data_IF_207266268485
#
_entry.id   IF_207266268485
#
_cell.length_a   1.000
_cell.length_b   1.000
_cell.length_c   1.000
_cell.angle_alpha   90.00
_cell.angle_beta   90.00
_cell.angle_gamma   90.00
#
_symmetry.space_group_name_H-M   'P 1'
#
loop_
_entity.id
_entity.type
_entity.pdbx_description
1 polymer ?
#
# COMPACT_ATOMS: atom_id res chain seq x y z
N UNK A 1 -16.44 39.30 -10.02
CA UNK A 1 -17.32 39.18 -10.67
C UNK A 1 -17.65 38.04 -11.11
N UNK A 2 -18.19 36.73 -9.91
CA UNK A 2 -19.05 35.64 -10.36
C UNK A 2 -20.29 35.51 -9.90
N UNK A 3 -21.08 36.59 -9.25
CA UNK A 3 -22.10 37.16 -9.01
C UNK A 3 -23.24 36.82 -10.23
N UNK A 4 -23.08 37.19 -11.35
CA UNK A 4 -23.94 37.51 -12.63
C UNK A 4 -24.19 36.27 -13.34
N UNK A 5 -22.97 35.28 -13.43
CA UNK A 5 -22.83 34.30 -14.61
C UNK A 5 -23.75 33.16 -13.85
N UNK A 6 -23.25 33.31 -12.27
CA UNK A 6 -23.91 32.01 -11.09
C UNK A 6 -25.50 31.98 -11.17
N UNK A 7 -25.97 33.47 -11.22
CA UNK A 7 -27.35 33.71 -11.26
C UNK A 7 -28.27 33.64 -11.97
N UNK A 8 -27.41 33.26 -13.38
CA UNK A 8 -27.93 32.99 -15.10
C UNK A 8 -27.96 31.63 -14.69
N UNK A 9 -26.81 30.63 -14.52
CA UNK A 9 -26.79 29.29 -14.44
C UNK A 9 -28.03 28.65 -13.55
N UNK A 10 -28.31 28.97 -12.34
CA UNK A 10 -28.89 29.02 -11.15
C UNK A 10 -30.36 28.90 -12.17
N UNK A 11 -30.87 29.90 -12.43
CA UNK A 11 -32.07 30.53 -12.95
C UNK A 11 -32.25 29.03 -14.08
N UNK A 12 -31.74 28.86 -14.84
CA UNK A 12 -31.36 28.17 -15.86
C UNK A 12 -31.62 26.67 -15.04
N UNK A 13 -31.18 26.20 -14.30
CA UNK A 13 -31.06 24.78 -13.57
C UNK A 13 -32.53 24.78 -13.25
N UNK A 14 -33.09 26.33 -12.03
CA UNK A 14 -34.33 26.14 -11.79
C UNK A 14 -35.76 25.77 -12.52
N UNK A 15 -35.50 26.00 -13.90
CA UNK A 15 -36.52 25.87 -14.93
C UNK A 15 -35.80 24.09 -15.60
N UNK A 16 -35.31 23.52 -15.18
CA UNK A 16 -34.45 22.17 -15.71
C UNK A 16 -34.18 22.59 -17.17
N UNK A 17 -33.56 23.99 -17.96
CA UNK A 17 -32.35 24.14 -18.48
C UNK A 17 -31.26 24.04 -18.97
N UNK A 18 -30.83 22.49 -18.20
CA UNK A 18 -29.92 22.63 -17.89
C UNK A 18 -28.31 22.04 -19.00
N UNK A 19 -28.88 22.16 -20.22
CA UNK A 19 -28.51 22.49 -21.49
C UNK A 19 -27.88 23.70 -22.04
N UNK A 20 -28.97 24.73 -21.88
CA UNK A 20 -28.48 26.27 -21.97
C UNK A 20 -27.69 26.18 -20.96
N UNK A 21 -27.64 25.77 -19.36
CA UNK A 21 -26.47 26.36 -18.18
C UNK A 21 -25.34 25.89 -18.86
N UNK A 22 -25.14 24.67 -19.56
CA UNK A 22 -23.63 24.25 -19.71
C UNK A 22 -23.67 25.30 -21.11
N UNK A 23 -24.27 25.25 -21.89
CA UNK A 23 -24.02 26.11 -23.37
C UNK A 23 -23.83 27.64 -22.73
N UNK A 24 -24.25 28.19 -22.18
CA UNK A 24 -23.51 29.57 -21.61
C UNK A 24 -22.78 29.58 -20.12
N UNK A 25 -21.98 28.48 -19.86
CA UNK A 25 -20.60 28.23 -19.33
C UNK A 25 -19.71 28.16 -20.28
N UNK A 26 -19.76 27.20 -21.46
CA UNK A 26 -18.70 27.50 -22.71
C UNK A 26 -18.44 28.88 -23.36
N UNK A 27 -20.23 29.46 -23.61
CA UNK A 27 -19.62 30.65 -24.10
C UNK A 27 -19.16 31.79 -23.64
N UNK A 28 -19.40 31.54 -22.15
CA UNK A 28 -18.71 32.52 -21.46
C UNK A 28 -17.61 32.49 -20.80
N UNK A 29 -16.97 31.37 -20.92
CA UNK A 29 -15.73 30.61 -20.04
C UNK A 29 -15.81 30.90 -18.73
N UNK A 30 -16.91 30.08 -18.09
CA UNK A 30 -17.33 30.80 -16.82
C UNK A 30 -15.85 30.33 -15.99
N UNK A 31 -15.82 30.51 -14.63
CA UNK A 31 -14.30 29.82 -14.03
C UNK A 31 -15.21 28.39 -13.30
N UNK A 32 -13.98 27.78 -13.18
CA UNK A 32 -14.76 26.27 -12.27
C UNK A 32 -15.99 26.45 -11.56
N UNK A 33 -15.73 27.14 -10.22
CA UNK A 33 -16.39 27.38 -9.31
C UNK A 33 -18.02 27.96 -10.01
N UNK A 34 -18.21 28.27 -10.76
CA UNK A 34 -19.87 28.49 -11.24
C UNK A 34 -20.18 27.51 -11.51
N UNK A 35 -19.36 26.43 -11.96
CA UNK A 35 -19.73 25.34 -12.78
C UNK A 35 -20.09 24.29 -11.76
N UNK A 36 -19.21 24.26 -10.62
CA UNK A 36 -19.03 23.65 -9.28
C UNK A 36 -20.44 23.67 -8.70
N UNK A 37 -20.63 25.21 -8.47
CA UNK A 37 -21.80 25.76 -7.37
C UNK A 37 -23.27 25.54 -8.23
N UNK A 38 -23.01 26.12 -9.57
CA UNK A 38 -24.18 26.58 -10.04
C UNK A 38 -24.82 24.54 -11.07
N UNK A 39 -24.33 24.12 -11.43
CA UNK A 39 -24.46 23.00 -11.78
C UNK A 39 -23.68 21.47 -11.47
N UNK A 40 -22.86 21.49 -11.18
CA UNK A 40 -22.65 20.05 -10.79
C UNK A 40 -23.14 19.75 -9.35
N UNK A 41 -22.90 20.40 -7.99
CA UNK A 41 -23.30 20.47 -6.67
C UNK A 41 -25.11 20.03 -6.77
N UNK A 42 -26.14 20.81 -7.70
CA UNK A 42 -26.99 20.35 -7.12
C UNK A 42 -27.46 19.29 -8.58
N UNK A 43 -26.68 19.01 -9.56
CA UNK A 43 -26.87 17.49 -9.97
C UNK A 43 -26.61 16.24 -9.16
N UNK A 44 -25.63 16.40 -8.35
CA UNK A 44 -25.68 15.40 -8.10
C UNK A 44 -26.15 15.22 -6.31
N UNK A 45 -26.78 16.31 -5.70
CA UNK A 45 -27.28 15.85 -4.62
C UNK A 45 -29.15 15.70 -5.45
N UNK A 46 -29.83 16.21 -6.54
CA UNK A 46 -30.66 15.84 -6.94
C UNK A 46 -30.91 14.96 -7.86
N UNK A 47 -29.87 13.58 -7.64
CA UNK A 47 -29.67 12.77 -8.52
C UNK A 47 -29.85 12.91 -10.03
N UNK A 48 -29.49 13.66 -10.38
CA UNK A 48 -29.17 14.53 -11.83
C UNK A 48 -28.20 14.21 -12.57
N UNK A 49 -26.80 13.56 -12.16
CA UNK A 49 -25.55 13.50 -12.40
C UNK A 49 -25.54 13.15 -13.96
N UNK A 50 -26.10 11.63 -14.49
CA UNK A 50 -26.32 10.89 -15.17
C UNK A 50 -26.84 11.91 -16.15
N UNK A 51 -27.64 12.68 -16.26
CA UNK A 51 -28.37 13.40 -16.88
C UNK A 51 -27.56 14.18 -17.52
N UNK A 52 -26.56 14.64 -16.58
CA UNK A 52 -26.05 15.81 -16.54
C UNK A 52 -24.32 15.26 -17.56
N UNK A 53 -23.78 14.45 -16.89
CA UNK A 53 -23.19 13.55 -18.57
C UNK A 53 -22.95 13.13 -19.05
N UNK A 54 -24.69 12.95 -19.73
CA UNK A 54 -25.26 12.73 -21.06
C UNK A 54 -25.07 14.07 -21.97
N UNK A 55 -25.38 15.10 -21.47
CA UNK A 55 -25.65 16.47 -21.69
C UNK A 55 -23.97 16.72 -22.37
N UNK A 56 -23.48 16.51 -21.05
CA UNK A 56 -21.83 16.68 -21.69
C UNK A 56 -21.17 16.07 -22.71
N UNK A 57 -21.27 14.91 -22.76
CA UNK A 57 -20.88 13.81 -23.85
C UNK A 57 -21.77 14.08 -25.17
N UNK A 58 -23.29 14.30 -25.38
CA UNK A 58 -23.81 14.84 -26.50
C UNK A 58 -23.47 16.28 -27.05
N UNK A 59 -22.88 17.31 -26.23
CA UNK A 59 -22.23 18.46 -26.39
C UNK A 59 -20.84 18.05 -26.92
N UNK A 60 -20.13 17.37 -26.22
CA UNK A 60 -18.57 17.22 -26.94
C UNK A 60 -18.23 15.91 -25.93
N UNK A 61 -18.19 14.94 -27.19
CA UNK A 61 -17.77 13.17 -26.87
C UNK A 61 -16.75 13.14 -26.98
N UNK A 62 -15.76 13.96 -26.89
CA UNK A 62 -14.05 14.31 -26.20
C UNK A 62 -14.00 14.51 -24.92
N UNK A 63 -14.96 15.07 -24.75
CA UNK A 63 -14.77 15.62 -22.99
C UNK A 63 -13.63 16.51 -23.01
N UNK A 64 -13.24 17.32 -24.01
CA UNK A 64 -12.10 18.16 -24.08
C UNK A 64 -12.38 19.86 -23.23
N UNK A 65 -13.69 19.85 -24.07
CA UNK A 65 -14.26 21.48 -23.80
C UNK A 65 -14.33 21.49 -22.30
N UNK A 66 -14.88 20.32 -21.63
CA UNK A 66 -15.18 20.14 -20.18
C UNK A 66 -14.13 20.03 -19.00
N UNK A 67 -12.71 20.10 -19.55
CA UNK A 67 -12.25 19.28 -18.91
C UNK A 67 -11.03 19.62 -17.40
N UNK A 68 -11.46 21.39 -17.40
CA UNK A 68 -11.25 21.82 -16.60
C UNK A 68 -12.37 21.78 -14.97
N UNK A 69 -13.50 22.01 -15.49
CA UNK A 69 -14.80 21.43 -15.25
C UNK A 69 -14.46 20.13 -14.47
N UNK A 70 -14.48 19.21 -15.29
CA UNK A 70 -14.81 17.84 -14.54
C UNK A 70 -13.66 17.59 -13.62
N UNK A 71 -12.43 17.91 -13.94
CA UNK A 71 -11.25 18.14 -13.26
C UNK A 71 -11.47 18.94 -11.79
N UNK A 72 -11.63 20.13 -11.63
CA UNK A 72 -12.40 20.89 -10.52
C UNK A 72 -13.77 19.70 -9.72
N UNK A 73 -14.49 19.12 -10.70
CA UNK A 73 -15.47 18.26 -9.92
C UNK A 73 -14.70 17.16 -9.37
N UNK A 74 -13.78 16.46 -9.45
CA UNK A 74 -12.93 15.66 -8.94
C UNK A 74 -12.07 16.26 -7.49
N UNK A 75 -12.19 17.02 -7.79
CA UNK A 75 -11.16 17.55 -6.41
C UNK A 75 -12.44 17.87 -5.45
N UNK A 76 -13.04 18.72 -5.96
CA UNK A 76 -14.62 19.25 -5.00
C UNK A 76 -14.94 17.37 -4.12
N UNK A 77 -15.13 16.86 -5.02
CA UNK A 77 -15.22 15.37 -4.98
C UNK A 77 -14.91 14.61 -3.67
N UNK A 78 -13.24 14.83 -3.89
CA UNK A 78 -12.33 14.41 -3.15
C UNK A 78 -12.19 15.20 -1.60
N UNK A 79 -12.01 16.44 -2.01
CA UNK A 79 -12.36 17.11 -0.83
C UNK A 79 -13.23 17.08 0.51
N UNK A 80 -14.45 16.58 -0.15
CA UNK A 80 -15.89 16.31 0.77
C UNK A 80 -15.95 14.99 1.06
N UNK A 81 -14.97 13.82 0.47
CA UNK A 81 -14.55 12.46 1.06
C UNK A 81 -15.97 11.81 0.35
N UNK A 82 -16.71 12.32 -1.06
CA UNK A 82 -17.53 11.48 -1.97
C UNK A 82 -17.53 10.92 -2.65
N UNK A 83 -16.48 9.55 -2.35
CA UNK A 83 -15.42 8.97 -2.79
C UNK A 83 -16.21 7.65 -4.10
N UNK A 84 -17.62 7.42 -3.81
CA UNK A 84 -18.31 7.02 -4.75
C UNK A 84 -18.78 7.88 -6.29
N UNK A 85 -19.64 8.89 -5.58
CA UNK A 85 -19.55 9.79 -6.82
C UNK A 85 -18.05 10.06 -7.59
N UNK A 86 -17.51 9.78 -6.97
CA UNK A 86 -15.66 10.52 -7.49
C UNK A 86 -15.31 9.14 -8.57
N UNK A 87 -15.12 8.00 -7.44
CA UNK A 87 -15.04 6.58 -8.94
C UNK A 87 -16.14 6.82 -10.38
N UNK A 88 -17.66 7.09 -9.69
CA UNK A 88 -18.47 7.35 -11.34
C UNK A 88 -17.90 8.24 -11.85
N UNK A 89 -17.69 9.59 -11.85
CA UNK A 89 -17.21 10.59 -12.72
C UNK A 89 -15.86 10.35 -12.93
N UNK A 90 -14.67 9.48 -12.71
CA UNK A 90 -13.78 9.02 -13.28
C UNK A 90 -13.81 7.81 -14.40
N UNK A 91 -14.87 7.03 -14.11
CA UNK A 91 -15.27 5.93 -15.07
C UNK A 91 -15.90 6.78 -16.54
N UNK A 92 -17.30 7.77 -16.10
CA UNK A 92 -17.62 8.75 -16.97
C UNK A 92 -16.52 9.33 -17.87
N UNK A 93 -15.48 10.03 -16.87
CA UNK A 93 -14.39 10.80 -18.04
C UNK A 93 -13.13 9.65 -18.46
N UNK A 94 -13.48 8.24 -18.85
CA UNK A 94 -12.44 7.29 -18.70
C UNK A 94 -11.00 7.43 -18.38
N UNK A 95 -10.55 8.52 -17.24
CA UNK A 95 -9.87 8.25 -16.48
C UNK A 95 -9.12 7.10 -15.76
N UNK A 96 -8.56 5.94 -16.14
CA UNK A 96 -8.55 4.81 -15.61
C UNK A 96 -7.41 4.84 -14.47
N UNK A 97 -6.62 5.59 -14.80
CA UNK A 97 -5.80 6.17 -13.37
C UNK A 97 -6.21 6.42 -11.84
N UNK A 98 -7.02 7.49 -12.44
CA UNK A 98 -7.63 8.17 -11.31
C UNK A 98 -9.03 7.06 -10.18
N UNK A 99 -9.27 6.35 -11.82
CA UNK A 99 -10.48 5.04 -11.31
C UNK A 99 -9.80 4.21 -9.98
N UNK A 100 -8.45 3.21 -11.00
CA UNK A 100 -7.73 2.90 -9.78
C UNK A 100 -7.13 3.09 -9.20
N UNK A 101 -6.87 4.61 -8.73
CA UNK A 101 -6.48 4.94 -7.13
C UNK A 101 -7.77 4.92 -6.24
N UNK A 102 -8.54 4.83 -6.63
CA UNK A 102 -10.26 5.19 -5.83
C UNK A 102 -10.53 4.27 -5.60
N UNK A 103 -10.19 2.78 -6.66
CA UNK A 103 -10.54 1.71 -6.04
C UNK A 103 -9.11 1.15 -4.72
N UNK A 104 -8.20 1.37 -5.23
CA UNK A 104 -7.51 1.46 -4.14
C UNK A 104 -7.57 1.43 -2.58
N UNK A 105 -8.32 3.30 -2.67
CA UNK A 105 -8.90 3.30 -1.51
C UNK A 105 -10.44 2.82 -1.13
N UNK A 106 -10.56 2.11 -1.67
CA UNK A 106 -11.98 1.83 -1.20
C UNK A 106 -11.58 0.17 -0.76
N UNK A 107 -10.47 -0.58 -1.03
CA UNK A 107 -9.87 -1.88 -0.65
C UNK A 107 -9.54 -1.21 0.80
N UNK A 108 -9.13 -0.31 1.18
CA UNK A 108 -8.09 -0.12 2.31
C UNK A 108 -9.04 0.77 3.85
N UNK A 109 -10.02 0.80 2.99
CA UNK A 109 -11.48 2.03 3.64
C UNK A 109 -11.94 1.12 4.81
N UNK A 110 -11.81 1.66 6.20
CA UNK A 110 -12.50 1.45 7.28
C UNK A 110 -12.12 -0.16 7.03
N UNK A 111 -10.92 -0.64 7.07
CA UNK A 111 -10.43 -1.83 7.07
C UNK A 111 -9.85 -2.28 8.39
N UNK A 112 -10.24 -2.98 9.17
CA UNK A 112 -9.84 -3.47 10.93
C UNK A 112 -8.87 -4.55 10.68
N UNK A 113 -9.16 -5.99 9.89
CA UNK A 113 -8.30 -6.67 9.50
C UNK A 113 -7.96 -7.18 8.18
N UNK A 114 -7.25 -8.31 8.13
CA UNK A 114 -6.94 -8.97 6.81
C UNK A 114 -7.94 -9.70 6.50
N UNK A 115 -9.12 -9.93 7.12
CA UNK A 115 -10.42 -10.60 6.87
C UNK A 115 -11.25 -9.79 6.05
N UNK A 116 -11.53 -8.35 6.92
CA UNK A 116 -12.30 -6.72 6.31
C UNK A 116 -11.58 -6.95 5.19
N UNK A 117 -10.33 -7.02 4.52
CA UNK A 117 -9.51 -6.48 3.33
C UNK A 117 -9.71 -7.56 2.74
N UNK A 118 -10.13 -9.15 2.58
CA UNK A 118 -10.37 -9.71 1.91
C UNK A 118 -11.29 -9.69 1.10
N UNK A 119 -12.40 -9.77 2.44
CA UNK A 119 -13.90 -9.03 1.86
C UNK A 119 -14.06 -8.06 0.51
N UNK A 120 -12.96 -6.90 0.82
CA UNK A 120 -13.24 -6.40 -0.14
C UNK A 120 -12.47 -6.48 -1.60
N UNK A 121 -11.31 -7.34 -1.59
CA UNK A 121 -10.12 -7.72 -2.53
C UNK A 121 -10.80 -7.19 -3.79
N UNK A 122 -12.42 -7.39 -3.99
CA UNK A 122 -12.90 -6.91 -5.50
C UNK A 122 -12.39 -5.97 -6.06
N UNK A 123 -12.23 -4.75 -4.92
CA UNK A 123 -11.34 -3.54 -5.44
C UNK A 123 -10.54 -3.53 -5.83
N UNK A 124 -9.45 -4.35 -5.75
CA UNK A 124 -7.82 -4.59 -6.62
C UNK A 124 -7.98 -5.15 -7.52
N UNK A 125 -9.08 -5.80 -7.49
CA UNK A 125 -9.44 -6.68 -9.22
C UNK A 125 -9.65 -5.59 -9.89
N UNK A 126 -10.65 -4.92 -9.78
CA UNK A 126 -11.10 -3.55 -10.49
C UNK A 126 -10.17 -2.79 -10.44
N UNK A 127 -9.04 -1.99 -9.75
CA UNK A 127 -7.98 -1.10 -9.87
C UNK A 127 -7.14 -1.48 -10.96
N UNK A 128 -6.76 -3.00 -11.00
CA UNK A 128 -5.97 -3.82 -11.96
C UNK A 128 -6.44 -3.46 -13.40
N UNK A 129 -8.13 -4.16 -13.44
CA UNK A 129 -8.35 -3.90 -14.40
C UNK A 129 -8.25 -2.86 -15.27
N UNK A 130 -8.46 -1.23 -14.78
CA UNK A 130 -8.48 -0.09 -14.99
C UNK A 130 -6.65 0.16 -15.59
N UNK A 131 -5.85 -0.19 -14.88
CA UNK A 131 -4.60 -0.06 -14.80
C UNK A 131 -4.30 -0.92 -16.96
N UNK A 132 -4.87 -2.17 -16.76
CA UNK A 132 -4.93 -2.71 -17.75
C UNK A 132 -5.13 -2.22 -19.40
N UNK A 133 -6.61 -1.75 -19.39
CA UNK A 133 -7.28 -0.75 -20.15
C UNK A 133 -6.13 0.47 -20.41
N UNK A 134 -5.88 0.88 -19.46
CA UNK A 134 -5.01 2.22 -19.57
C UNK A 134 -3.70 2.00 -20.48
N UNK A 135 -2.90 0.80 -20.08
CA UNK A 135 -1.70 0.11 -20.91
C UNK A 135 -2.47 -0.02 -22.49
N UNK A 136 -3.34 -0.86 -22.29
CA UNK A 136 -4.02 -1.21 -23.93
C UNK A 136 -4.11 0.17 -24.94
N UNK A 137 -4.78 1.34 -23.90
CA UNK A 137 -4.94 2.52 -24.54
C UNK A 137 -3.75 2.93 -24.98
N UNK A 138 -2.02 3.27 -24.35
CA UNK A 138 -1.20 3.83 -24.72
C UNK A 138 -0.39 2.68 -25.68
N UNK A 139 -0.44 1.80 -25.69
CA UNK A 139 -0.02 0.76 -27.09
C UNK A 139 -0.59 0.13 -27.85
N UNK A 140 -1.95 0.93 -28.11
CA UNK A 140 -2.53 0.82 -29.32
C UNK A 140 -2.39 2.21 -29.95
N UNK A 141 -1.86 3.13 -29.16
CA UNK A 141 -1.36 4.46 -29.94
C UNK A 141 0.11 4.42 -30.18
N UNK A 142 0.85 3.66 -30.63
CA UNK A 142 1.99 3.66 -31.28
C UNK A 142 1.97 2.77 -32.39
N UNK A 143 0.55 2.21 -33.16
CA UNK A 143 0.99 1.92 -34.47
C UNK A 143 -0.31 2.88 -35.42
N UNK A 144 -1.16 3.41 -35.06
CA UNK A 144 -1.98 4.60 -35.82
C UNK A 144 -1.99 5.93 -35.03
N UNK A 145 -1.74 6.97 -36.01
CA UNK A 145 -1.29 8.21 -35.95
C UNK A 145 -2.84 8.75 -36.31
N UNK A 146 -3.70 8.45 -34.67
CA UNK A 146 -4.74 9.46 -33.81
C UNK A 146 -3.99 10.41 -33.14
N UNK A 147 -3.78 11.51 -34.02
CA UNK A 147 -3.87 12.54 -32.98
C UNK A 147 -5.63 12.93 -32.45
N UNK A 148 -5.78 12.59 -30.79
CA UNK A 148 -6.60 13.03 -30.49
C UNK A 148 -6.40 13.03 -29.11
N UNK A 149 -6.19 14.07 -27.93
CA UNK A 149 -6.71 15.05 -27.18
C UNK A 149 -7.12 14.33 -26.32
N UNK A 150 -7.04 14.25 -24.94
CA UNK A 150 -7.56 13.78 -23.45
C UNK A 150 -6.28 14.26 -22.56
N UNK A 151 -5.99 15.94 -22.67
CA UNK A 151 -5.03 15.96 -21.96
C UNK A 151 -5.23 15.90 -20.60
N UNK A 152 -5.83 15.96 -20.05
CA UNK A 152 -6.63 16.24 -18.54
C UNK A 152 -6.75 14.83 -17.62
N UNK A 153 -6.94 14.25 -18.55
CA UNK A 153 -6.42 12.28 -17.69
C UNK A 153 -4.84 12.17 -17.15
N UNK A 154 -5.16 11.51 -16.27
CA UNK A 154 -3.62 11.33 -15.41
C UNK A 154 -2.89 10.41 -16.45
N UNK A 155 -1.37 11.15 -17.15
CA UNK A 155 -0.53 10.06 -17.55
C UNK A 155 0.56 9.32 -16.46
N UNK A 156 0.57 8.27 -16.86
CA UNK A 156 2.09 7.60 -16.11
C UNK A 156 2.30 6.84 -17.36
N UNK A 157 4.27 6.74 -17.36
CA UNK A 157 4.47 6.24 -18.09
C UNK A 157 4.34 4.12 -18.17
N UNK A 158 4.36 3.67 -18.86
CA UNK A 158 4.35 2.08 -18.95
C UNK A 158 4.85 1.18 -18.02
N UNK A 159 5.97 1.59 -17.88
CA UNK A 159 6.60 0.54 -17.08
C UNK A 159 6.44 0.91 -15.50
N UNK A 160 5.82 1.90 -15.12
CA UNK A 160 5.14 2.84 -14.30
C UNK A 160 4.08 2.20 -13.50
N UNK A 161 3.19 2.24 -14.49
CA UNK A 161 1.83 1.14 -14.49
C UNK A 161 1.80 -0.10 -14.37
N UNK A 162 3.03 -0.88 -15.20
CA UNK A 162 3.09 -2.17 -15.24
C UNK A 162 3.95 -2.49 -13.54
N UNK A 163 4.43 -1.81 -13.20
CA UNK A 163 5.09 -1.68 -11.64
C UNK A 163 4.16 -1.86 -10.49
N UNK A 164 2.79 -0.97 -11.01
CA UNK A 164 1.72 -0.89 -10.10
C UNK A 164 0.79 -2.05 -10.21
N UNK A 165 0.40 -2.41 -11.07
CA UNK A 165 -0.28 -3.71 -11.66
C UNK A 165 0.47 -5.09 -10.53
N UNK A 166 1.48 -5.33 -10.73
CA UNK A 166 2.73 -5.88 -9.71
C UNK A 166 2.66 -5.90 -7.98
N UNK A 167 2.12 -4.62 -7.93
CA UNK A 167 2.38 -4.23 -6.68
C UNK A 167 0.85 -4.58 -6.43
N UNK A 168 -0.43 -4.07 -7.32
CA UNK A 168 -1.53 -4.55 -6.77
C UNK A 168 -1.48 -6.26 -6.74
N UNK A 169 -1.13 -6.88 -7.68
CA UNK A 169 -1.07 -8.39 -7.59
C UNK A 169 -0.56 -9.20 -6.29
N UNK A 170 0.57 -8.64 -5.66
CA UNK A 170 1.52 -8.80 -4.89
C UNK A 170 0.35 -8.25 -3.42
N UNK A 171 -0.10 -7.62 -3.49
CA UNK A 171 -1.00 -6.66 -2.09
C UNK A 171 -1.79 -8.25 -2.26
N UNK A 172 -2.59 -8.25 -3.58
CA UNK A 172 -4.07 -9.85 -3.27
C UNK A 172 -3.52 -10.67 -2.98
N UNK A 173 -1.90 -11.05 -3.04
CA UNK A 173 -1.56 -12.30 -2.58
C UNK A 173 -1.56 -12.25 -1.02
N UNK A 174 -0.46 -11.46 -0.55
CA UNK A 174 -0.54 -10.72 0.65
C UNK A 174 -1.86 -10.63 1.69
N UNK A 175 -2.65 -10.26 1.05
CA UNK A 175 -4.13 -10.31 1.60
C UNK A 175 -4.60 -11.28 1.48
N UNK A 176 -4.31 -12.53 0.74
CA UNK A 176 -4.84 -13.97 0.94
C UNK A 176 -4.30 -14.71 1.69
N UNK A 177 -3.22 -14.67 1.41
CA UNK A 177 -2.45 -15.54 2.78
C UNK A 177 -1.99 -14.99 4.27
N UNK A 178 -2.34 -13.44 4.61
CA UNK A 178 -2.61 -13.17 5.99
C UNK A 178 -4.36 -12.96 6.60
N UNK A 179 -5.43 -13.84 5.56
CA UNK A 179 -6.82 -13.52 5.72
C UNK A 179 -6.77 -15.40 6.21
N UNK A 180 -6.25 -15.86 5.35
CA UNK A 180 -5.80 -17.66 5.97
C UNK A 180 -5.17 -18.06 7.80
N UNK A 181 -4.22 -17.04 7.60
CA UNK A 181 -3.70 -16.58 8.80
C UNK A 181 -4.55 -16.46 9.90
N UNK A 182 -5.15 -15.36 9.97
CA UNK A 182 -6.21 -14.74 11.08
C UNK A 182 -7.23 -16.17 11.20
N UNK A 183 -7.70 -16.23 9.99
CA UNK A 183 -9.11 -17.62 10.01
C UNK A 183 -8.61 -18.67 10.72
N UNK A 184 -7.25 -18.93 10.57
CA UNK A 184 -6.31 -20.48 11.49
C UNK A 184 -6.03 -20.17 12.97
N UNK A 185 -6.12 -18.77 13.41
CA UNK A 185 -5.60 -18.61 14.46
C UNK A 185 -4.08 -18.48 14.29
N UNK A 186 -3.31 -18.58 13.55
CA UNK A 186 -1.78 -18.88 13.32
C UNK A 186 -1.23 -17.68 13.69
N UNK A 187 -2.07 -16.84 13.46
CA UNK A 187 -0.61 -15.20 13.27
C UNK A 187 -0.33 -14.87 14.56
N UNK A 188 0.47 -14.38 14.55
CA UNK A 188 1.17 -13.87 16.12
C UNK A 188 1.90 -12.91 16.15
N UNK A 189 0.73 -12.01 15.17
CA UNK A 189 0.93 -10.59 14.99
C UNK A 189 -0.35 -9.72 15.39
N UNK A 190 -0.69 -9.30 16.41
CA UNK A 190 -1.91 -8.97 16.19
C UNK A 190 -1.82 -7.22 15.68
N UNK A 191 -2.97 -6.49 15.21
CA UNK A 191 -2.63 -5.22 14.85
C UNK A 191 -3.44 -4.84 13.76
N UNK A 192 -3.91 -3.54 13.52
CA UNK A 192 -4.46 -2.77 12.12
C UNK A 192 -3.73 -3.84 10.49
N UNK A 193 -4.55 -3.75 9.74
CA UNK A 193 -4.22 -4.25 8.59
C UNK A 193 -3.31 -3.29 7.79
N UNK A 194 -2.08 -3.98 7.42
CA UNK A 194 -0.85 -2.60 6.64
C UNK A 194 -0.74 -2.97 5.27
N UNK A 195 -0.94 -2.12 4.24
CA UNK A 195 -0.45 -2.71 3.15
C UNK A 195 0.59 -1.85 2.40
N UNK A 196 0.64 -2.30 1.19
CA UNK A 196 2.14 -2.28 0.64
C UNK A 196 1.83 -1.06 -0.42
N UNK A 197 0.52 -0.20 -0.55
CA UNK A 197 0.11 1.13 -0.90
C UNK A 197 0.89 2.07 -0.03
N UNK A 198 1.24 1.73 0.85
CA UNK A 198 1.93 2.70 1.93
C UNK A 198 3.30 3.28 1.78
N UNK A 199 3.95 3.59 2.81
CA UNK A 199 4.99 4.33 2.50
C UNK A 199 6.23 3.15 2.85
N UNK A 200 7.77 2.86 3.43
CA UNK A 200 8.39 2.04 2.75
C UNK A 200 8.57 1.33 4.18
N UNK A 201 8.09 2.14 5.48
CA UNK A 201 7.60 1.54 6.94
C UNK A 201 6.53 0.87 6.85
N UNK A 202 5.73 1.03 6.07
CA UNK A 202 4.23 0.35 5.94
C UNK A 202 4.66 -1.04 5.15
N UNK A 203 5.28 -0.88 4.17
CA UNK A 203 5.53 -1.71 3.44
C UNK A 203 6.94 -3.01 4.43
N UNK A 204 7.50 -2.16 5.07
CA UNK A 204 8.57 -3.42 5.92
C UNK A 204 7.61 -3.99 6.69
N UNK A 205 6.52 -3.64 7.83
CA UNK A 205 6.01 -3.88 8.06
C UNK A 205 5.18 -5.18 7.98
N UNK A 206 4.35 -5.04 6.67
CA UNK A 206 3.82 -6.33 5.88
C UNK A 206 4.48 -7.27 5.54
N UNK A 207 5.73 -6.89 5.14
CA UNK A 207 7.07 -7.95 5.11
C UNK A 207 6.89 -8.67 6.56
N UNK A 208 7.17 -8.13 7.40
CA UNK A 208 7.17 -8.73 8.48
C UNK A 208 6.08 -9.72 8.95
N UNK A 209 4.84 -8.78 9.27
CA UNK A 209 3.72 -9.55 9.40
C UNK A 209 2.96 -10.97 8.19
N UNK A 210 3.61 -10.88 6.99
CA UNK A 210 3.74 -12.02 5.85
C UNK A 210 4.59 -13.15 6.75
N UNK A 211 5.85 -12.56 7.14
CA UNK A 211 6.79 -13.56 7.95
C UNK A 211 6.75 -14.54 8.75
N UNK A 212 5.84 -13.59 9.91
CA UNK A 212 5.11 -14.05 10.81
C UNK A 212 3.57 -15.09 10.85
N UNK A 213 3.29 -14.66 9.85
CA UNK A 213 1.74 -14.94 10.01
C UNK A 213 1.83 -16.71 9.49
N UNK A 214 2.25 -17.29 9.35
CA UNK A 214 2.36 -18.60 8.57
C UNK A 214 2.31 -19.41 9.82
N UNK A 215 2.58 -21.05 9.97
CA UNK A 215 2.45 -21.79 10.52
C UNK A 215 3.68 -21.72 10.91
N UNK A 216 4.83 -21.70 9.77
CA UNK A 216 6.41 -21.74 10.19
C UNK A 216 6.43 -20.52 9.55
N UNK A 217 8.08 -20.31 9.44
CA UNK A 217 8.36 -19.20 8.47
C UNK A 217 8.71 -19.43 6.78
N UNK A 218 8.92 -20.65 6.17
CA UNK A 218 8.80 -21.05 5.15
C UNK A 218 7.66 -20.77 4.35
N UNK A 219 6.30 -20.76 5.12
CA UNK A 219 4.94 -20.28 4.35
C UNK A 219 5.08 -18.83 3.84
N UNK A 220 5.32 -18.13 4.70
CA UNK A 220 5.55 -16.74 4.53
C UNK A 220 6.70 -16.13 3.78
N UNK A 221 8.02 -16.87 3.97
CA UNK A 221 9.13 -16.45 3.49
C UNK A 221 9.30 -16.11 1.92
N UNK A 222 8.59 -16.40 1.12
CA UNK A 222 8.74 -16.11 -0.52
C UNK A 222 8.28 -14.77 -0.60
N UNK A 223 6.59 -14.30 0.00
CA UNK A 223 6.03 -13.54 -0.24
C UNK A 223 6.84 -12.53 0.60
N UNK A 224 7.15 -12.67 1.48
CA UNK A 224 8.14 -11.34 2.57
C UNK A 224 9.34 -11.26 1.40
N UNK A 225 10.06 -12.06 0.95
CA UNK A 225 11.16 -12.09 0.16
C UNK A 225 10.87 -11.50 -0.99
N UNK A 226 9.86 -11.36 -1.89
CA UNK A 226 9.34 -10.83 -2.73
C UNK A 226 9.04 -9.11 -2.66
N UNK A 227 8.18 -8.76 -1.64
CA UNK A 227 8.28 -7.48 -0.78
C UNK A 227 9.45 -6.36 -0.69
N UNK A 228 10.36 -7.10 -0.40
CA UNK A 228 11.86 -6.97 -0.33
C UNK A 228 12.94 -6.60 -1.45
N UNK A 229 12.63 -7.54 -2.50
CA UNK A 229 12.86 -7.32 -3.68
C UNK A 229 12.75 -6.09 -4.29
N UNK A 230 11.20 -6.14 -4.37
CA UNK A 230 10.21 -5.32 -5.39
C UNK A 230 10.53 -4.20 -5.01
N UNK A 231 10.09 -3.54 -3.65
CA UNK A 231 10.29 -2.47 -3.40
C UNK A 231 11.62 -1.92 -2.87
N UNK A 232 12.80 -2.43 -2.99
CA UNK A 232 14.24 -2.54 -2.82
C UNK A 232 14.55 -2.18 -0.92
N UNK A 233 13.81 -2.71 -0.16
CA UNK A 233 13.72 -2.55 1.33
C UNK A 233 15.13 -2.94 2.13
N UNK A 234 15.39 -2.68 3.07
CA UNK A 234 16.52 -3.22 3.68
C UNK A 234 16.00 -3.96 4.40
N UNK A 235 16.48 -5.55 3.92
CA UNK A 235 16.10 -7.06 4.12
C UNK A 235 16.93 -6.97 5.80
N UNK A 236 17.98 -6.86 6.00
CA UNK A 236 18.28 -6.83 7.80
C UNK A 236 17.52 -6.18 8.23
N UNK A 237 16.83 -5.36 7.80
CA UNK A 237 15.93 -4.36 9.24
C UNK A 237 14.82 -5.17 9.11
N UNK A 238 14.29 -5.81 8.15
CA UNK A 238 12.74 -6.51 8.11
C UNK A 238 13.05 -8.09 9.05
N UNK A 239 14.47 -8.56 8.23
CA UNK A 239 14.65 -9.82 9.46
C UNK A 239 14.99 -9.56 11.06
N UNK A 240 15.67 -8.41 11.14
CA UNK A 240 16.03 -8.11 12.64
C UNK A 240 14.64 -8.16 13.62
N UNK A 241 13.86 -7.29 12.83
CA UNK A 241 12.63 -6.85 13.13
C UNK A 241 12.22 -8.48 13.35
N UNK A 242 11.67 -9.27 12.27
CA UNK A 242 10.91 -10.47 12.95
C UNK A 242 11.20 -11.00 13.90
N UNK A 243 12.76 -11.50 13.51
CA UNK A 243 13.67 -12.30 14.57
C UNK A 243 13.40 -12.11 16.22
N UNK A 244 13.55 -10.49 16.69
CA UNK A 244 13.50 -10.18 17.25
C UNK A 244 12.26 -10.11 18.23
N UNK A 245 11.05 -10.49 17.53
CA UNK A 245 9.84 -10.90 18.14
C UNK A 245 9.95 -12.65 18.00
N UNK A 246 10.42 -13.38 17.38
CA UNK A 246 10.28 -14.76 17.36
C UNK A 246 11.22 -14.93 18.86
N UNK A 247 12.32 -13.92 19.65
CA UNK A 247 13.17 -14.51 20.21
C UNK A 247 12.84 -13.93 21.57
N UNK A 248 11.25 -12.70 21.65
CA UNK A 248 10.41 -12.69 22.66
C UNK A 248 9.49 -14.13 22.78
N UNK A 249 9.21 -14.35 21.83
CA UNK A 249 8.22 -15.91 22.45
C UNK A 249 9.04 -17.29 22.13
N UNK A 250 10.40 -16.88 22.78
CA UNK A 250 11.40 -17.38 22.65
C UNK A 250 11.10 -18.84 21.17
N UNK A 251 10.66 -18.63 20.40
CA UNK A 251 10.75 -19.91 19.18
C UNK A 251 12.25 -20.01 18.11
N UNK A 252 13.02 -20.47 19.10
CA UNK A 252 14.71 -20.92 18.12
C UNK A 252 14.70 -21.43 17.25
N UNK A 253 13.59 -22.66 16.74
CA UNK A 253 13.16 -23.57 15.80
C UNK A 253 13.02 -22.14 14.50
N UNK A 254 12.57 -21.41 14.39
CA UNK A 254 11.95 -20.49 13.57
C UNK A 254 12.75 -19.78 13.31
N UNK A 255 14.00 -19.30 14.44
CA UNK A 255 14.93 -18.33 13.95
C UNK A 255 15.95 -19.27 13.08
N UNK A 256 15.79 -20.08 13.34
CA UNK A 256 17.25 -21.62 12.47
C UNK A 256 16.52 -22.28 11.12
N UNK A 257 15.29 -21.71 11.02
CA UNK A 257 14.29 -21.77 9.75
C UNK A 257 14.37 -20.29 8.83
N UNK A 258 14.51 -19.33 9.81
CA UNK A 258 14.40 -18.00 8.94
C UNK A 258 15.74 -17.55 8.11
N UNK A 259 17.39 -18.04 8.96
CA UNK A 259 18.12 -18.35 8.94
C UNK A 259 18.92 -18.94 7.53
N UNK A 260 18.09 -20.41 7.28
CA UNK A 260 18.27 -21.25 6.42
C UNK A 260 17.74 -20.65 5.14
N UNK A 261 16.23 -20.17 5.21
CA UNK A 261 16.05 -19.67 4.47
C UNK A 261 16.70 -18.31 3.66
N UNK A 262 16.94 -17.42 4.48
CA UNK A 262 18.15 -16.46 4.34
C UNK A 262 19.29 -16.62 2.98
N UNK A 263 19.70 -18.17 3.95
CA UNK A 263 21.27 -18.58 2.88
C UNK A 263 20.55 -19.08 1.76
N UNK A 264 19.68 -20.04 1.73
CA UNK A 264 19.15 -20.47 0.57
C UNK A 264 18.16 -19.76 -0.70
N UNK A 265 18.01 -18.28 -0.13
CA UNK A 265 17.89 -17.53 -1.52
C UNK A 265 18.50 -16.90 -2.18
N UNK A 266 20.30 -17.04 -1.79
CA UNK A 266 21.38 -16.51 -2.26
C UNK A 266 21.73 -15.02 -2.31
N UNK A 267 20.94 -14.34 -1.78
CA UNK A 267 21.34 -13.11 -1.69
C UNK A 267 21.91 -12.28 -0.84
N UNK A 268 21.72 -13.32 0.39
CA UNK A 268 23.06 -13.10 1.45
C UNK A 268 23.80 -13.86 1.47
N UNK A 269 25.19 -13.19 2.22
CA UNK A 269 26.11 -14.37 2.09
C UNK A 269 26.11 -15.17 3.22
N UNK A 270 27.06 -16.03 3.59
CA UNK A 270 27.34 -16.51 5.34
C UNK A 270 27.41 -15.02 5.61
N UNK A 271 28.49 -14.54 5.40
CA UNK A 271 29.11 -13.35 6.48
C UNK A 271 27.65 -12.48 7.16
N UNK A 272 26.85 -12.47 5.98
CA UNK A 272 25.18 -11.48 6.42
C UNK A 272 24.50 -12.26 7.43
N UNK A 273 24.44 -13.31 7.22
CA UNK A 273 23.96 -14.37 7.84
C UNK A 273 24.41 -14.21 9.21
N UNK A 274 25.43 -14.45 9.51
CA UNK A 274 26.08 -14.34 11.10
C UNK A 274 25.85 -12.85 11.42
N UNK A 275 26.17 -11.80 10.98
CA UNK A 275 25.75 -10.62 11.31
C UNK A 275 24.33 -10.33 11.46
N UNK A 276 23.48 -11.08 10.74
CA UNK A 276 21.95 -11.00 11.08
C UNK A 276 21.95 -11.61 12.44
N UNK A 277 22.38 -12.67 12.76
CA UNK A 277 22.57 -13.64 13.77
C UNK A 277 22.80 -12.85 15.24
N UNK A 278 24.10 -11.88 14.98
CA UNK A 278 24.43 -11.22 16.37
C UNK A 278 23.56 -10.14 16.53
N UNK A 279 22.97 -9.63 15.76
CA UNK A 279 21.93 -8.13 15.80
C UNK A 279 20.60 -9.48 16.64
N UNK A 280 20.15 -10.42 16.24
CA UNK A 280 18.98 -11.15 16.68
C UNK A 280 19.66 -10.78 17.97
N UNK A 281 20.92 -11.86 18.67
CA UNK A 281 20.63 -12.00 20.16
C UNK A 281 21.30 -10.54 20.63
N UNK A 282 21.88 -9.55 20.10
CA UNK A 282 22.03 -8.43 21.20
C UNK A 282 20.89 -7.63 20.95
N UNK A 283 19.74 -8.23 20.42
CA UNK A 283 18.61 -7.40 20.66
C UNK A 283 17.46 -8.51 21.31
N UNK A 284 18.30 -9.32 21.94
CA UNK A 284 17.45 -10.48 23.13
C UNK A 284 17.62 -9.65 24.74
N UNK A 285 16.34 -9.95 25.46
CA UNK A 285 16.93 -9.74 26.64
C UNK A 285 17.23 -10.85 27.94
N UNK A 286 18.09 -9.57 28.96
CA UNK A 286 18.81 -11.00 29.63
C UNK A 286 19.24 -12.32 30.32
N UNK A 287 17.48 -12.83 29.69
CA UNK A 287 17.11 -13.70 30.53
C UNK A 287 17.84 -15.27 29.13
N UNK A 288 17.49 -14.58 27.71
CA UNK A 288 18.12 -15.55 26.80
C UNK A 288 19.15 -15.59 26.95
N UNK A 289 20.15 -15.46 27.46
CA UNK A 289 21.55 -15.34 27.82
C UNK A 289 21.58 -16.55 28.12
N UNK A 290 21.19 -17.11 28.74
CA UNK A 290 21.31 -18.63 29.46
C UNK A 290 20.49 -19.87 28.87
N UNK A 291 19.85 -19.89 27.86
CA UNK A 291 19.58 -20.83 27.16
C UNK A 291 20.40 -21.44 26.73
N UNK A 292 20.60 -22.89 26.61
CA UNK A 292 21.40 -23.61 25.63
C UNK A 292 20.82 -23.75 24.51
N UNK A 293 19.77 -23.63 23.71
CA UNK A 293 18.95 -23.47 22.69
C UNK A 293 19.91 -21.98 22.08
N UNK A 294 20.38 -20.63 22.58
CA UNK A 294 20.97 -19.97 22.13
C UNK A 294 22.40 -20.38 21.72
N UNK A 295 23.21 -20.79 22.85
CA UNK A 295 24.16 -21.29 22.61
C UNK A 295 24.25 -22.48 21.31
N UNK A 296 23.42 -22.80 21.46
CA UNK A 296 23.32 -24.22 19.77
C UNK A 296 23.23 -23.25 18.54
N UNK A 297 22.46 -21.95 18.57
CA UNK A 297 22.09 -20.76 17.66
C UNK A 297 23.40 -20.73 16.92
N UNK A 298 24.32 -20.35 18.51
CA UNK A 298 26.32 -19.47 18.20
C UNK A 298 26.73 -20.45 17.65
N UNK A 299 26.59 -21.61 17.17
CA UNK A 299 27.57 -22.41 17.28
C UNK A 299 26.97 -22.99 15.56
N UNK A 300 25.91 -22.48 15.08
CA UNK A 300 25.73 -22.77 13.93
C UNK A 300 26.14 -21.49 13.35
N UNK A 301 26.84 -20.14 13.31
CA UNK A 301 27.75 -19.40 13.02
C UNK A 301 28.72 -19.95 11.97
N UNK A 302 29.11 -19.49 11.03
CA UNK A 302 30.38 -20.08 10.18
C UNK A 302 31.87 -19.74 10.32
N UNK A 303 31.58 -18.06 11.15
CA UNK A 303 32.66 -17.39 11.02
C UNK A 303 33.22 -17.72 12.63
N UNK A 304 34.84 -18.22 12.81
CA UNK A 304 35.25 -18.04 14.20
C UNK A 304 35.37 -16.72 14.70
N UNK A 305 35.56 -15.62 14.33
CA UNK A 305 35.99 -14.27 14.22
C UNK A 305 34.91 -14.14 14.87
N UNK A 306 33.13 -13.70 14.40
CA UNK A 306 32.11 -14.12 14.72
C UNK A 306 31.52 -14.82 15.78
N UNK A 307 31.55 -16.29 16.27
CA UNK A 307 31.38 -16.84 17.63
C UNK A 307 32.33 -16.30 18.68
N UNK A 308 34.07 -16.01 18.65
CA UNK A 308 34.50 -15.18 19.45
C UNK A 308 33.82 -13.73 19.69
N UNK A 309 33.60 -13.18 18.89
CA UNK A 309 33.11 -11.99 19.33
C UNK A 309 31.32 -11.96 19.84
N UNK A 310 30.93 -13.41 19.61
CA UNK A 310 30.01 -13.25 20.17
C UNK A 310 29.58 -13.63 22.18
N UNK A 311 30.94 -14.73 21.52
CA UNK A 311 31.36 -15.43 22.87
C UNK A 311 31.70 -14.48 23.85
N UNK A 312 32.59 -13.16 23.66
CA UNK A 312 33.11 -12.57 24.20
C UNK A 312 31.85 -11.48 25.05
N UNK A 313 30.98 -10.91 24.13
CA UNK A 313 29.94 -10.19 24.61
C UNK A 313 29.48 -11.12 25.64
N UNK A 314 28.65 -12.29 25.81
CA UNK A 314 28.51 -13.40 26.74
C UNK A 314 29.30 -13.58 27.65
N UNK A 315 30.06 -13.56 27.56
CA UNK A 315 31.20 -13.38 28.87
C UNK A 315 31.27 -12.16 29.71
N UNK A 316 31.51 -10.99 28.94
CA UNK A 316 31.49 -9.74 29.19
C UNK A 316 30.23 -9.29 29.95
N UNK A 317 29.04 -9.75 29.74
CA UNK A 317 28.07 -9.66 29.89
C UNK A 317 27.43 -10.35 31.36
N UNK A 318 27.92 -11.76 31.56
CA UNK A 318 28.20 -12.41 32.57
C UNK A 318 28.88 -12.02 33.62
N UNK A 319 29.74 -11.45 33.44
CA UNK A 319 31.13 -10.68 34.37
C UNK A 319 30.49 -9.84 34.90
N UNK A 320 29.48 -8.82 34.00
CA UNK A 320 28.74 -7.29 35.00
C UNK A 320 28.07 -7.98 35.51
N UNK A 321 27.13 -8.97 35.26
CA UNK A 321 26.23 -9.25 35.94
C UNK A 321 26.67 -9.98 37.26
N UNK A 322 27.76 -10.95 37.67
CA UNK A 322 28.36 -10.83 38.54
C UNK A 322 28.93 -10.30 39.44
N UNK A 323 29.52 -9.17 38.86
CA UNK A 323 30.07 -7.82 39.77
C UNK A 323 28.20 -7.28 40.72
N UNK A 324 27.82 -7.01 39.42
CA UNK A 324 26.33 -6.34 40.15
C UNK A 324 25.79 -7.38 41.09
N UNK A 325 26.13 -8.73 40.97
CA UNK A 325 25.52 -9.32 42.05
C UNK A 325 26.17 -9.53 43.46
N UNK A 326 27.71 -9.68 43.30
CA UNK A 326 28.19 -9.30 44.42
C UNK A 326 28.43 -8.28 45.05
N UNK A 327 28.59 -6.97 44.17
CA UNK A 327 28.04 -5.78 45.28
C UNK A 327 26.95 -5.41 46.11
N UNK A 328 25.72 -6.44 45.22
CA UNK A 328 24.22 -6.13 45.93
C UNK A 328 24.36 -6.87 47.61
N UNK A 329 24.93 -8.60 47.67
CA UNK A 329 25.00 -9.10 48.33
C UNK A 329 26.23 -8.36 49.39
N UNK A 330 27.12 -7.32 48.95
CA UNK A 330 28.22 -6.97 49.81
C UNK A 330 27.21 -5.41 51.20
N UNK A 331 26.25 -5.35 50.32
CA UNK A 331 25.67 -4.09 50.45
C UNK A 331 24.32 -4.34 51.71
N UNK A 332 24.36 -5.93 51.83
CA UNK A 332 23.26 -6.24 52.79
C UNK A 332 24.19 -6.81 53.86
#
# INVERSE_FOLDING_TARGET
MYGPNLAIICFYMRHNCMREALQHLLDKECPDEVFIDGIFVPSYETGKLHFLENLMENMDSSLESWSSYLIASCKHLQTRGFFNILYDLQRFMKDHMRSAMTCIRFFSHKADSYSALGAKQAWLIEAKGHLKTYLQEVSSRSSVRKKTVNSFRKKMSAADVSRYINTIELQIEVTKFLHRCESSATSRITGPPVSLFGNNNMKMAVACKVLLGGKNIEEGFGISFRIIQDFQLDAAAVYNKAAKHLLHERQFCQIRQLLKCVRESGVASSEDTDHLLIRFIEGGDQQLSQSKELEKLILEMKSDENKVRRNSFISTYNINVSIRFTVITAVL
#
